data_IF_152876401755
#
_entry.id   IF_152876401755
#
_cell.length_a   1.000
_cell.length_b   1.000
_cell.length_c   1.000
_cell.angle_alpha   90.00
_cell.angle_beta   90.00
_cell.angle_gamma   90.00
#
_symmetry.space_group_name_H-M   'P 1'
#
loop_
_entity.id
_entity.type
_entity.pdbx_description
1 polymer ?
#
# COMPACT_ATOMS: atom_id res chain seq x y z
N UNK A 1 -10.89 5.53 -8.22
CA UNK A 1 -9.75 5.85 -7.35
C UNK A 1 -8.34 5.59 -8.27
N UNK A 2 -7.33 5.45 -8.14
CA UNK A 2 -6.05 4.95 -8.33
C UNK A 2 -5.06 4.49 -7.36
N UNK A 3 -3.99 3.52 -7.53
CA UNK A 3 -3.42 2.73 -6.27
C UNK A 3 -2.46 2.66 -7.39
N UNK A 4 -0.85 3.23 -6.78
CA UNK A 4 0.58 2.88 -7.69
C UNK A 4 1.19 2.03 -6.48
N UNK A 5 1.61 1.45 -7.37
CA UNK A 5 2.94 0.55 -7.00
C UNK A 5 3.76 1.61 -6.37
N UNK A 6 4.27 1.48 -5.59
CA UNK A 6 5.56 2.26 -4.80
C UNK A 6 6.84 1.41 -3.97
N UNK A 7 7.10 0.47 -5.45
CA UNK A 7 8.27 -0.46 -5.35
C UNK A 7 9.29 0.03 -5.89
N UNK A 8 10.75 -0.58 -5.56
CA UNK A 8 11.50 -0.84 -6.30
C UNK A 8 11.85 -0.92 -7.78
N UNK A 9 11.36 -2.07 -8.53
CA UNK A 9 11.13 -1.79 -9.69
C UNK A 9 9.98 -1.28 -10.38
N UNK A 10 9.71 -0.19 -9.80
CA UNK A 10 8.93 0.61 -10.70
C UNK A 10 9.64 1.74 -11.36
N UNK A 11 11.05 1.34 -10.28
CA UNK A 11 11.83 3.01 -10.53
C UNK A 11 12.23 3.44 -11.78
N UNK A 12 12.07 2.17 -13.09
CA UNK A 12 12.44 2.13 -14.38
C UNK A 12 10.85 2.97 -15.23
N UNK A 13 10.00 2.54 -14.67
CA UNK A 13 8.72 2.61 -15.78
C UNK A 13 8.29 3.80 -14.60
N UNK A 14 8.59 4.63 -13.58
CA UNK A 14 7.81 5.30 -12.84
C UNK A 14 7.27 6.81 -13.50
N UNK A 15 8.23 6.68 -14.48
CA UNK A 15 8.00 8.38 -14.95
C UNK A 15 7.36 8.26 -15.61
N UNK A 16 6.98 7.03 -17.01
CA UNK A 16 5.79 6.97 -17.99
C UNK A 16 4.79 6.67 -17.10
N UNK A 17 4.59 6.42 -15.88
CA UNK A 17 3.25 5.66 -14.99
C UNK A 17 3.04 7.08 -14.78
N UNK A 18 3.52 7.34 -14.07
CA UNK A 18 3.13 9.05 -13.42
C UNK A 18 2.37 10.09 -14.98
N UNK A 19 3.19 9.86 -15.74
CA UNK A 19 2.87 10.79 -17.22
C UNK A 19 1.36 10.22 -17.74
N UNK A 20 1.28 8.77 -17.45
CA UNK A 20 -0.40 8.01 -18.02
C UNK A 20 -1.32 8.39 -16.68
N UNK A 21 -1.18 8.53 -15.28
CA UNK A 21 -2.00 9.13 -14.03
C UNK A 21 -2.02 10.40 -14.09
N UNK A 22 -0.94 11.16 -14.79
CA UNK A 22 -1.38 12.57 -15.28
C UNK A 22 -2.42 12.95 -16.02
N UNK A 23 -2.70 12.27 -17.11
CA UNK A 23 -3.60 12.03 -18.47
C UNK A 23 -4.85 11.43 -17.93
N UNK A 24 -4.85 10.50 -16.83
CA UNK A 24 -6.27 10.02 -16.27
C UNK A 24 -6.83 11.52 -15.59
N UNK A 25 -5.73 11.77 -14.62
CA UNK A 25 -6.33 12.86 -13.77
C UNK A 25 -6.63 14.17 -14.88
N UNK A 26 -6.21 14.22 -15.47
CA UNK A 26 -6.10 15.73 -16.52
C UNK A 26 -8.10 15.43 -16.95
N UNK A 27 -8.58 14.25 -17.54
CA UNK A 27 -9.33 13.75 -17.78
C UNK A 27 -10.47 13.82 -16.86
N UNK A 28 -10.77 13.35 -15.43
CA UNK A 28 -11.23 13.54 -14.50
C UNK A 28 -11.73 14.51 -13.90
N UNK A 29 -10.80 15.20 -13.64
CA UNK A 29 -10.42 17.10 -14.17
C UNK A 29 -11.69 17.71 -14.61
N UNK A 30 -11.27 17.68 -16.23
CA UNK A 30 -12.21 17.93 -16.94
C UNK A 30 -13.66 17.51 -17.32
N UNK A 31 -14.00 16.49 -16.75
CA UNK A 31 -15.48 15.83 -16.84
C UNK A 31 -15.99 15.35 -15.27
N UNK A 32 -15.10 16.46 -14.52
CA UNK A 32 -15.57 16.75 -13.06
C UNK A 32 -16.00 15.06 -12.35
N UNK A 33 -15.34 14.70 -12.22
CA UNK A 33 -14.81 12.92 -11.68
C UNK A 33 -14.27 13.51 -10.37
N UNK A 34 -14.78 13.13 -9.15
CA UNK A 34 -13.71 12.94 -8.41
C UNK A 34 -13.11 11.78 -8.12
N UNK A 35 -11.75 12.31 -7.68
CA UNK A 35 -10.82 11.43 -7.50
C UNK A 35 -10.03 11.43 -6.54
N UNK A 36 -9.17 10.16 -5.91
CA UNK A 36 -7.60 10.27 -5.21
C UNK A 36 -6.77 9.18 -5.90
N UNK A 37 -5.51 9.68 -5.48
CA UNK A 37 -4.81 8.29 -5.98
C UNK A 37 -4.31 8.38 -4.65
N UNK A 38 -3.38 6.83 -4.36
CA UNK A 38 -2.71 6.28 -3.31
C UNK A 38 -1.82 5.75 -3.68
N UNK A 39 -0.74 5.95 -3.15
CA UNK A 39 0.57 5.28 -3.22
C UNK A 39 0.91 4.07 -2.03
N UNK A 40 1.30 2.87 -2.79
CA UNK A 40 1.44 2.08 -1.57
C UNK A 40 2.94 1.16 -1.42
N UNK A 41 3.23 1.09 0.29
CA UNK A 41 4.72 1.03 0.08
C UNK A 41 5.24 0.07 1.23
N UNK A 42 6.20 -0.61 2.02
CA UNK A 42 6.56 -0.85 2.88
C UNK A 42 7.41 0.08 3.58
N UNK A 43 7.77 0.84 3.13
CA UNK A 43 8.54 1.74 3.37
C UNK A 43 8.52 2.73 5.24
N UNK A 44 7.30 2.35 5.25
CA UNK A 44 6.91 2.96 6.56
C UNK A 44 7.71 2.25 7.82
N UNK A 45 7.66 3.17 8.99
CA UNK A 45 7.66 2.79 10.27
C UNK A 45 9.32 1.93 10.48
N UNK A 46 10.19 1.98 9.99
CA UNK A 46 11.61 1.51 9.53
C UNK A 46 11.95 1.98 11.04
N UNK A 47 12.94 1.36 11.54
CA UNK A 47 13.92 2.42 12.82
C UNK A 47 14.82 2.60 11.90
N UNK A 48 14.90 4.07 13.01
CA UNK A 48 16.26 4.42 12.87
C UNK A 48 17.92 4.41 13.51
N UNK A 49 18.43 4.00 12.82
CA UNK A 49 19.98 3.42 13.71
C UNK A 49 20.86 4.30 13.24
N UNK A 50 21.36 4.83 14.37
CA UNK A 50 22.51 5.68 14.34
C UNK A 50 24.28 4.47 13.56
N UNK A 51 24.73 4.82 12.31
CA UNK A 51 25.75 4.09 12.21
C UNK A 51 27.14 4.15 12.54
N UNK A 52 27.00 4.95 13.52
CA UNK A 52 28.42 5.26 14.28
C UNK A 52 28.39 4.89 15.90
N UNK A 53 26.84 5.18 16.55
CA UNK A 53 26.75 4.30 18.15
C UNK A 53 26.04 2.81 17.59
N UNK A 54 25.37 2.38 16.96
CA UNK A 54 24.75 1.74 16.38
C UNK A 54 23.30 1.50 17.65
N UNK A 55 22.74 2.67 17.71
CA UNK A 55 21.53 2.53 18.96
C UNK A 55 20.75 3.45 18.06
N UNK A 56 19.55 2.61 18.29
CA UNK A 56 18.60 3.00 17.78
C UNK A 56 17.84 4.28 18.33
N UNK A 57 17.70 5.28 17.31
CA UNK A 57 17.52 6.77 17.74
C UNK A 57 16.22 6.91 17.41
N UNK A 58 15.15 6.40 16.70
CA UNK A 58 13.64 6.08 16.39
C UNK A 58 13.56 4.66 16.36
N UNK A 59 12.83 4.21 17.62
CA UNK A 59 12.31 2.85 17.55
C UNK A 59 11.04 3.02 17.10
N UNK A 60 10.91 1.31 16.44
CA UNK A 60 9.49 1.33 15.87
C UNK A 60 8.42 1.25 16.41
N UNK A 61 7.13 2.21 15.34
CA UNK A 61 6.37 1.93 16.27
C UNK A 61 4.79 1.09 16.18
N UNK A 62 4.70 0.40 17.26
CA UNK A 62 3.84 -0.75 17.01
C UNK A 62 3.06 -0.77 17.62
N UNK A 63 2.41 0.48 17.06
CA UNK A 63 0.18 1.31 17.54
C UNK A 63 0.39 1.15 16.00
N UNK A 64 -0.56 -0.51 15.85
CA UNK A 64 -1.13 -1.18 14.59
C UNK A 64 -2.57 -0.45 13.92
N UNK A 65 -2.71 0.30 13.15
CA UNK A 65 -3.87 0.31 12.23
C UNK A 65 -4.61 -0.92 12.33
N UNK A 66 -4.28 -2.02 12.27
CA UNK A 66 -4.84 -3.70 12.39
C UNK A 66 -4.20 -4.25 13.90
N UNK A 67 -5.12 -4.86 14.31
CA UNK A 67 -5.15 -5.60 15.99
C UNK A 67 -4.91 -6.84 15.40
N UNK A 68 -3.43 -7.33 16.15
CA UNK A 68 -2.47 -8.91 16.03
C UNK A 68 -3.50 -9.46 17.20
N UNK A 69 -4.46 -10.16 16.45
CA UNK A 69 -5.06 -11.12 17.14
C UNK A 69 -4.75 -13.04 16.52
N UNK A 70 -4.68 -13.90 17.28
CA UNK A 70 -4.95 -15.08 16.53
C UNK A 70 -5.24 -15.04 15.30
N UNK A 71 -5.14 -15.63 14.29
CA UNK A 71 -6.01 -16.16 12.86
C UNK A 71 -6.61 -14.94 12.38
N UNK A 72 -6.23 -14.02 12.99
CA UNK A 72 -6.24 -13.03 11.53
C UNK A 72 -5.16 -12.78 10.41
N UNK A 73 -5.32 -11.44 9.68
CA UNK A 73 -4.64 -11.43 8.68
C UNK A 73 -4.01 -10.41 9.37
N UNK A 74 -2.61 -10.55 8.87
CA UNK A 74 -1.24 -9.64 9.36
C UNK A 74 -1.15 -8.83 8.43
N UNK A 75 -1.09 -7.27 8.25
CA UNK A 75 -0.80 -6.60 7.60
C UNK A 75 0.71 -5.79 8.76
N UNK A 76 1.44 -6.02 7.74
CA UNK A 76 2.79 -5.52 7.88
C UNK A 76 2.99 -4.21 8.82
N UNK A 77 3.06 -3.89 9.71
CA UNK A 77 3.58 -2.43 10.13
C UNK A 77 4.26 -1.93 9.60
N UNK A 78 5.44 -1.62 8.98
CA UNK A 78 5.73 -1.12 7.87
C UNK A 78 5.12 -0.59 6.28
N UNK A 79 3.82 -1.41 6.44
CA UNK A 79 3.07 -0.79 4.98
C UNK A 79 2.31 0.68 5.75
N UNK A 80 2.21 1.02 4.44
CA UNK A 80 1.68 2.64 4.43
C UNK A 80 0.82 2.43 3.15
N UNK A 81 -0.39 3.20 3.32
CA UNK A 81 -1.30 3.89 1.80
C UNK A 81 -0.96 4.95 1.94
N UNK A 82 -0.50 5.79 1.16
CA UNK A 82 -0.24 7.19 0.98
C UNK A 82 -1.30 8.06 0.37
N UNK A 83 -1.80 9.02 0.50
CA UNK A 83 -2.69 9.56 -0.69
C UNK A 83 -1.87 10.64 -0.78
N UNK A 84 -1.48 10.83 -2.16
CA UNK A 84 -0.30 11.60 -3.11
C UNK A 84 -1.07 12.65 -3.78
N UNK A 85 -2.41 12.22 -4.37
CA UNK A 85 -3.25 13.37 -5.08
C UNK A 85 -4.56 13.50 -4.55
N UNK A 86 -4.94 14.47 -4.82
CA UNK A 86 -6.86 14.68 -4.38
C UNK A 86 -7.26 15.65 -5.01
N UNK A 87 -8.78 15.03 -5.89
CA UNK A 87 -9.87 16.41 -5.77
C UNK A 87 -9.91 16.80 -5.01
N UNK A 88 -9.92 16.83 -4.27
CA UNK A 88 -10.89 17.90 -2.58
C UNK A 88 -9.73 18.91 -2.67
N UNK A 89 -8.82 19.22 -3.58
CA UNK A 89 -8.19 20.30 -2.89
C UNK A 89 -8.02 21.48 -4.38
N UNK A 90 -8.22 22.88 -4.51
CA UNK A 90 -8.20 23.53 -5.59
C UNK A 90 -7.22 23.35 -6.71
N UNK A 91 -7.43 24.23 -7.56
CA UNK A 91 -6.54 23.83 -9.01
C UNK A 91 -5.00 23.72 -8.50
N UNK A 92 -4.59 24.87 -8.24
CA UNK A 92 -3.42 25.55 -7.72
C UNK A 92 -2.85 24.57 -6.85
N UNK A 93 -3.54 23.92 -5.90
CA UNK A 93 -3.16 22.73 -4.99
C UNK A 93 -2.47 21.52 -5.68
N UNK A 94 -3.49 21.49 -6.43
CA UNK A 94 -3.39 20.12 -7.36
C UNK A 94 -2.29 20.64 -7.93
N UNK A 95 -1.88 21.44 -8.80
CA UNK A 95 -0.95 21.50 -9.70
C UNK A 95 0.23 21.44 -8.68
N UNK A 96 0.09 21.98 -7.83
CA UNK A 96 1.40 21.71 -6.89
C UNK A 96 1.64 20.45 -6.01
N UNK A 97 0.88 19.44 -5.83
CA UNK A 97 0.59 18.05 -5.89
C UNK A 97 1.34 17.61 -7.27
N UNK A 98 0.95 17.81 -8.16
CA UNK A 98 1.86 17.17 -9.51
C UNK A 98 2.84 17.23 -9.50
N UNK A 99 3.55 18.72 -9.21
CA UNK A 99 4.99 18.93 -9.67
C UNK A 99 5.66 18.30 -8.59
N UNK A 100 5.06 18.52 -6.84
CA UNK A 100 5.75 17.40 -6.28
C UNK A 100 6.40 15.66 -6.34
N UNK A 101 5.39 15.28 -6.67
CA UNK A 101 5.20 13.80 -7.44
C UNK A 101 5.85 13.63 -8.22
N UNK A 102 5.74 14.40 -9.82
CA UNK A 102 6.62 14.52 -10.92
C UNK A 102 8.25 14.74 -10.46
N UNK A 103 8.59 15.30 -9.64
CA UNK A 103 10.03 15.48 -8.73
C UNK A 103 10.24 14.28 -8.16
N UNK A 104 9.79 13.82 -7.60
CA UNK A 104 9.79 12.57 -6.87
C UNK A 104 10.50 11.21 -7.86
N UNK A 105 9.47 11.35 -8.88
CA UNK A 105 9.43 10.42 -9.88
C UNK A 105 10.78 10.70 -10.48
N UNK A 106 10.90 11.62 -11.25
CA UNK A 106 12.19 12.33 -11.45
C UNK A 106 13.51 11.82 -10.63
N UNK A 107 13.52 12.22 -9.79
CA UNK A 107 14.73 11.11 -8.60
C UNK A 107 15.02 10.06 -8.96
N UNK A 108 13.61 8.78 -8.74
CA UNK A 108 13.67 7.65 -9.31
C UNK A 108 14.65 7.19 -10.66
N UNK A 109 13.84 8.36 -11.37
CA UNK A 109 14.97 7.68 -12.58
C UNK A 109 16.20 7.97 -13.43
N UNK A 110 16.09 9.62 -12.46
CA UNK A 110 17.88 9.70 -12.37
C UNK A 110 18.10 10.42 -11.37
N UNK A 111 18.56 10.14 -10.03
CA UNK A 111 18.64 10.49 -8.96
C UNK A 111 20.51 10.91 -9.01
N UNK A 112 21.22 10.85 -9.99
CA UNK A 112 22.45 11.31 -10.10
C UNK A 112 22.78 12.76 -10.49
N UNK A 113 21.36 12.52 -11.09
CA UNK A 113 21.65 14.22 -12.20
C UNK A 113 20.74 15.23 -11.32
N UNK A 114 19.84 15.06 -10.48
CA UNK A 114 19.09 15.88 -9.29
C UNK A 114 19.60 16.44 -8.46
N UNK A 115 19.48 17.73 -8.17
CA UNK A 115 20.41 18.42 -6.88
C UNK A 115 19.81 18.18 -5.56
N UNK A 116 18.20 17.29 -5.51
CA UNK A 116 17.49 17.29 -4.30
C UNK A 116 17.10 16.03 -4.45
N UNK A 117 17.15 15.76 -2.93
CA UNK A 117 16.53 14.67 -2.39
C UNK A 117 14.83 14.63 -2.18
N UNK A 118 14.35 13.37 -1.68
CA UNK A 118 12.95 13.01 -1.90
C UNK A 118 12.26 13.63 -0.42
N UNK A 119 11.62 13.77 0.00
CA UNK A 119 10.79 13.39 1.52
C UNK A 119 10.82 11.96 2.21
N UNK A 120 11.19 12.24 3.45
CA UNK A 120 11.33 10.79 3.76
C UNK A 120 10.20 9.94 4.06
N UNK A 121 10.08 8.67 3.68
CA UNK A 121 8.83 7.52 3.79
C UNK A 121 8.81 7.54 2.42
N UNK A 122 9.08 8.46 1.16
CA UNK A 122 8.87 8.71 0.03
C UNK A 122 10.15 7.14 -0.92
N UNK A 123 10.80 6.81 -0.42
CA UNK A 123 11.13 5.99 -0.76
C UNK A 123 10.54 4.40 -1.46
N UNK A 124 11.43 3.82 -2.66
CA UNK A 124 10.59 2.89 -3.44
C UNK A 124 11.26 1.67 -2.20
N UNK A 125 10.11 0.60 -2.26
CA UNK A 125 10.25 -0.41 -1.38
C UNK A 125 9.98 -1.78 -1.75
N UNK A 126 9.36 -2.83 -1.08
CA UNK A 126 8.71 -3.75 -1.22
C UNK A 126 7.12 -3.52 -2.23
N UNK A 127 6.55 -5.13 -2.37
CA UNK A 127 5.58 -4.74 -3.22
C UNK A 127 3.57 -5.25 -2.13
N UNK A 128 3.44 -4.45 -1.06
CA UNK A 128 2.64 -4.92 -0.36
C UNK A 128 1.25 -4.55 -0.89
N UNK A 129 1.19 -5.04 -2.35
CA UNK A 129 -0.31 -5.15 -2.88
C UNK A 129 -1.06 -5.77 -1.83
N UNK A 130 -1.50 -6.82 -1.22
CA UNK A 130 -2.42 -7.72 -0.86
C UNK A 130 -2.83 -6.99 0.36
N UNK A 131 -1.59 -6.31 0.91
CA UNK A 131 -2.34 -5.20 2.34
C UNK A 131 -2.69 -3.93 1.91
N UNK A 132 -2.32 -3.47 0.36
CA UNK A 132 -3.09 -2.57 -0.03
C UNK A 132 -4.76 -3.11 -0.48
N UNK A 133 -4.86 -4.25 -0.81
CA UNK A 133 -6.24 -4.50 -1.12
C UNK A 133 -7.36 -4.12 0.28
N UNK A 134 -6.57 -4.97 1.15
CA UNK A 134 -6.75 -4.99 2.47
C UNK A 134 -7.79 -3.67 2.97
N UNK A 135 -6.42 -2.65 2.79
CA UNK A 135 -7.13 -1.01 2.53
C UNK A 135 -8.07 -0.74 2.20
N UNK A 136 -8.14 -1.27 0.98
CA UNK A 136 -9.42 -0.43 0.23
C UNK A 136 -10.51 -1.03 0.56
N UNK A 137 -10.86 -2.44 1.07
CA UNK A 137 -12.03 -2.46 2.09
C UNK A 137 -12.58 -1.29 2.47
N UNK A 138 -11.88 -0.51 2.98
CA UNK A 138 -11.95 0.42 4.41
C UNK A 138 -11.80 1.77 3.14
N UNK A 139 -11.00 2.17 2.22
CA UNK A 139 -10.83 3.27 1.69
C UNK A 139 -12.20 3.43 0.54
N UNK A 140 -12.73 2.76 -0.27
CA UNK A 140 -13.68 2.70 -1.34
C UNK A 140 -15.18 2.68 -0.64
N UNK A 141 -15.67 2.37 0.01
CA UNK A 141 -16.83 2.71 0.34
C UNK A 141 -16.64 4.20 1.36
N UNK A 142 -15.59 4.63 1.64
CA UNK A 142 -15.39 5.63 2.42
C UNK A 142 -15.83 6.81 1.36
N UNK A 143 -14.16 6.63 0.29
CA UNK A 143 -14.82 7.38 -0.59
C UNK A 143 -16.37 7.43 -1.68
N UNK A 144 -16.56 6.32 -1.84
CA UNK A 144 -18.05 6.03 -2.76
C UNK A 144 -19.11 6.96 -1.64
N UNK A 145 -19.10 7.51 -0.14
CA UNK A 145 -20.11 7.62 0.36
C UNK A 145 -20.03 9.36 0.48
N UNK A 146 -18.62 9.82 0.69
CA UNK A 146 -18.15 11.22 0.89
C UNK A 146 -18.65 11.89 -0.69
N UNK A 147 -18.06 11.34 -1.45
CA UNK A 147 -18.47 11.55 -2.94
C UNK A 147 -19.95 11.53 -3.62
N UNK A 148 -21.01 10.81 -2.70
CA UNK A 148 -22.03 10.68 -3.27
C UNK A 148 -22.19 9.38 -4.31
N UNK A 149 -21.62 8.65 -4.65
CA UNK A 149 -21.49 8.10 -5.91
C UNK A 149 -22.12 6.68 -6.05
N UNK A 150 -22.50 6.55 -7.00
CA UNK A 150 -23.17 5.34 -7.23
C UNK A 150 -22.20 4.32 -7.82
N UNK A 151 -21.18 4.27 -8.40
CA UNK A 151 -20.09 3.40 -8.38
C UNK A 151 -19.08 3.90 -8.17
N UNK A 152 -17.65 3.39 -7.80
CA UNK A 152 -16.07 3.40 -7.73
C UNK A 152 -15.42 2.36 -8.47
N UNK A 153 -14.74 3.01 -9.25
CA UNK A 153 -13.41 2.24 -10.26
C UNK A 153 -12.21 2.38 -9.80
N UNK A 154 -11.82 1.51 -9.08
CA UNK A 154 -10.50 1.36 -8.92
C UNK A 154 -9.31 0.83 -9.97
N UNK A 155 -8.85 1.34 -10.21
CA UNK A 155 -7.23 1.61 -11.12
C UNK A 155 -6.10 1.43 -10.64
N UNK A 156 -5.65 -0.26 -10.30
CA UNK A 156 -4.13 -0.15 -9.92
C UNK A 156 -3.13 -0.63 -10.69
N UNK A 157 -1.88 0.18 -10.56
CA UNK A 157 -0.90 0.75 -11.68
C UNK A 157 0.39 -0.43 -11.24
N UNK A 158 0.95 -1.11 -11.47
CA UNK A 158 1.70 -2.21 -10.84
C UNK A 158 2.43 -3.18 -11.78
N UNK A 159 3.62 -3.12 -11.47
CA UNK A 159 4.49 -4.13 -12.08
C UNK A 159 5.38 -5.45 -12.32
N UNK A 160 4.55 -5.46 -10.66
CA UNK A 160 5.39 -6.42 -9.76
C UNK A 160 4.27 -7.33 -9.23
N UNK A 161 4.46 -8.44 -9.13
CA UNK A 161 3.92 -9.69 -8.22
C UNK A 161 3.40 -9.54 -6.62
N UNK A 162 2.61 -8.84 -5.71
CA UNK A 162 2.38 -9.05 -4.66
C UNK A 162 3.05 -10.02 -3.59
N UNK A 163 3.50 -9.58 -2.36
CA UNK A 163 4.28 -10.24 -1.48
C UNK A 163 3.23 -11.07 -0.83
N UNK A 164 3.66 -12.46 0.00
CA UNK A 164 2.04 -12.83 0.84
C UNK A 164 1.95 -12.42 1.46
N UNK A 165 0.84 -12.72 1.68
CA UNK A 165 -0.38 -12.70 2.99
C UNK A 165 0.42 -13.62 4.06
N UNK A 166 0.69 -13.36 5.36
CA UNK A 166 0.39 -13.81 6.68
C UNK A 166 -0.88 -13.84 7.78
N UNK A 167 -0.78 -14.56 8.38
CA UNK A 167 -1.73 -14.79 9.62
C UNK A 167 -1.09 -14.43 11.04
N UNK A 168 -1.73 -13.64 11.67
CA UNK A 168 -1.21 -13.85 13.07
C UNK A 168 -1.54 -15.28 13.73
N UNK A 169 -0.21 -15.62 14.52
CA UNK A 169 -0.22 -16.95 15.21
C UNK A 169 0.71 -16.88 16.22
N UNK A 170 -0.22 -17.57 17.73
CA UNK A 170 0.88 -17.65 18.43
C UNK A 170 2.12 -18.65 18.70
N UNK A 171 3.02 -17.82 18.90
CA UNK A 171 4.70 -18.40 19.27
C UNK A 171 5.87 -18.66 19.86
N UNK A 172 5.92 -19.77 20.54
CA UNK A 172 6.68 -20.16 21.75
C UNK A 172 8.07 -20.49 21.34
N UNK A 173 8.95 -20.18 21.37
CA UNK A 173 10.05 -20.83 20.91
C UNK A 173 10.81 -21.52 22.51
N UNK A 174 10.96 -22.34 22.26
CA UNK A 174 12.28 -23.03 23.15
C UNK A 174 12.99 -22.36 24.45
N UNK A 175 13.26 -20.79 24.15
CA UNK A 175 14.04 -20.58 24.51
C UNK A 175 13.57 -19.31 25.12
N UNK A 176 12.34 -18.82 24.71
CA UNK A 176 11.46 -17.91 25.49
C UNK A 176 10.37 -18.39 26.67
N UNK A 177 10.34 -17.41 27.60
CA UNK A 177 9.51 -17.97 28.48
C UNK A 177 7.78 -17.47 28.87
N UNK A 178 7.38 -16.37 27.86
CA UNK A 178 6.34 -16.43 27.23
C UNK A 178 5.97 -16.38 26.08
N UNK A 179 4.94 -17.44 25.17
CA UNK A 179 4.39 -16.81 23.81
C UNK A 179 3.94 -15.69 23.66
N UNK A 180 4.31 -15.20 22.21
CA UNK A 180 4.44 -14.03 21.37
C UNK A 180 3.75 -13.91 20.10
N UNK A 181 3.25 -12.81 19.72
CA UNK A 181 1.84 -12.92 18.48
C UNK A 181 3.67 -12.80 17.61
N UNK A 182 3.66 -13.74 16.70
CA UNK A 182 3.77 -14.13 15.44
C UNK A 182 3.42 -14.20 14.07
N UNK A 183 4.16 -14.51 13.18
CA UNK A 183 3.52 -13.93 12.01
C UNK A 183 3.77 -15.73 10.71
N UNK A 184 2.52 -16.22 10.52
CA UNK A 184 3.00 -17.42 9.59
C UNK A 184 2.15 -17.26 7.99
N UNK A 185 3.14 -17.51 6.91
CA UNK A 185 2.32 -17.10 5.77
C UNK A 185 1.27 -17.96 5.47
N UNK A 186 0.61 -17.40 5.00
CA UNK A 186 -0.56 -18.33 4.24
C UNK A 186 -0.48 -19.01 2.75
N UNK A 187 -0.79 -20.44 3.25
CA UNK A 187 -0.77 -21.14 2.20
C UNK A 187 -2.39 -21.65 1.04
N UNK A 188 -1.82 -21.74 -0.04
CA UNK A 188 -3.10 -21.23 -0.85
C UNK A 188 -3.17 -23.27 -0.77
N UNK A 189 -4.51 -23.61 -0.99
CA UNK A 189 -5.39 -25.00 -1.15
C UNK A 189 -5.78 -25.20 0.52
N UNK A 190 -5.02 -24.81 1.82
CA UNK A 190 -5.65 -24.81 2.60
C UNK A 190 -5.87 -23.64 3.68
N UNK A 191 -6.02 -22.61 3.22
CA UNK A 191 -6.37 -21.60 4.00
C UNK A 191 -7.69 -20.68 3.15
N UNK A 192 -8.78 -20.53 4.34
CA UNK A 192 -9.95 -19.90 3.58
C UNK A 192 -9.76 -18.35 4.23
N UNK A 193 -10.48 -17.18 3.59
CA UNK A 193 -10.51 -16.08 3.95
C UNK A 193 -11.99 -16.11 4.22
N UNK A 194 -12.30 -14.99 5.08
CA UNK A 194 -14.03 -14.88 6.01
C UNK A 194 -13.25 -13.53 5.61
N UNK A 195 -14.51 -12.51 4.90
CA UNK A 195 -15.22 -11.39 4.90
C UNK A 195 -16.17 -11.06 6.56
N UNK A 196 -15.84 -10.29 7.29
CA UNK A 196 -16.46 -10.20 8.47
C UNK A 196 -17.69 -9.70 8.42
N UNK A 197 -17.70 -9.00 7.22
CA UNK A 197 -19.17 -8.06 7.52
C UNK A 197 -20.04 -9.00 6.59
N UNK A 198 -19.69 -9.53 5.49
CA UNK A 198 -20.84 -10.25 4.61
C UNK A 198 -20.76 -11.56 5.20
N UNK A 199 -19.83 -12.55 5.91
CA UNK A 199 -19.51 -13.51 6.10
C UNK A 199 -19.39 -14.80 4.87
N UNK A 200 -19.30 -14.26 4.06
CA UNK A 200 -18.39 -14.71 3.07
C UNK A 200 -16.86 -15.56 3.04
N UNK A 201 -16.79 -16.82 2.74
CA UNK A 201 -15.57 -17.43 2.95
C UNK A 201 -15.42 -18.02 1.41
N UNK A 202 -14.38 -18.11 1.81
CA UNK A 202 -13.36 -18.25 0.10
C UNK A 202 -12.15 -19.10 0.50
N UNK A 203 -12.25 -20.01 -0.19
CA UNK A 203 -10.19 -21.23 -0.04
C UNK A 203 -9.93 -20.01 -1.40
N UNK A 204 -8.40 -20.05 -0.57
CA UNK A 204 -7.75 -19.20 -1.41
C UNK A 204 -7.21 -20.28 -2.09
N UNK A 205 -6.65 -20.29 -3.72
CA UNK A 205 -6.91 -20.89 -4.55
C UNK A 205 -4.95 -21.51 -4.67
N UNK A 206 -4.80 -22.51 -5.13
CA UNK A 206 -3.23 -22.85 -5.17
C UNK A 206 -2.45 -22.01 -6.03
N UNK A 207 -1.68 -21.86 -5.75
CA UNK A 207 -0.34 -20.91 -6.62
C UNK A 207 0.10 -19.25 -6.27
N UNK A 208 0.75 -19.07 -6.30
CA UNK A 208 1.58 -17.66 -6.09
C UNK A 208 0.42 -16.77 -6.37
N UNK A 209 -0.30 -16.58 -7.26
CA UNK A 209 -1.34 -15.67 -7.36
C UNK A 209 -2.80 -15.41 -6.58
N UNK A 210 -3.01 -16.81 -6.07
CA UNK A 210 -4.05 -16.67 -5.68
C UNK A 210 -4.92 -15.82 -4.29
N UNK A 211 -3.92 -15.77 -3.49
CA UNK A 211 -3.98 -14.46 -2.92
C UNK A 211 -4.82 -13.30 -3.73
N UNK A 212 -4.03 -13.33 -4.41
CA UNK A 212 -4.23 -11.48 -4.86
C UNK A 212 -5.42 -11.76 -5.74
N UNK A 213 -5.51 -12.73 -6.90
CA UNK A 213 -7.08 -12.88 -7.37
C UNK A 213 -8.14 -12.65 -6.38
N UNK A 214 -8.57 -13.76 -5.54
CA UNK A 214 -9.15 -13.76 -4.37
C UNK A 214 -10.05 -12.56 -3.78
N UNK A 215 -8.45 -11.55 -3.53
CA UNK A 215 -9.14 -10.29 -3.15
C UNK A 215 -9.36 -9.53 -4.05
N UNK A 216 -9.04 -9.18 -4.91
CA UNK A 216 -9.54 -8.49 -6.10
C UNK A 216 -10.93 -8.89 -6.85
N UNK A 217 -11.42 -10.01 -6.42
CA UNK A 217 -12.62 -10.64 -6.76
C UNK A 217 -13.77 -10.08 -5.67
N UNK A 218 -12.90 -9.91 -4.66
CA UNK A 218 -13.88 -9.44 -3.23
C UNK A 218 -13.81 -7.96 -2.98
N UNK A 219 -13.31 -6.86 -3.86
CA UNK A 219 -13.13 -6.11 -3.88
C UNK A 219 -14.37 -5.19 -4.36
#
# INVERSE_FOLDING_TARGET
IFVLDWSGSMSRVMMDTIKQLYNLIWFCKKVSIPFEVYAFTNEWNRPKIDYETHEVTKPMDFSLAYEAKENLLSVSHEFAMMNILTSRVNGKQLEHQMINIWRVANYFSDQYMVGYGIPPRMSLSGTPLNEAFVALHQILPKFQRENKLQKVQCIVLTDGEANHLARHVEVQRRWEDEPHMGRRQLQGGCTFLRDRKTGNTDQVPYGWHGFTDLMLQNL
#
